data_IF_359077013215
#
_entry.id   IF_359077013215
#
_cell.length_a   1.000
_cell.length_b   1.000
_cell.length_c   1.000
_cell.angle_alpha   90.00
_cell.angle_beta   90.00
_cell.angle_gamma   90.00
#
_symmetry.space_group_name_H-M   'P 1'
#
loop_
_entity.id
_entity.type
_entity.pdbx_description
1 polymer ?
#
# COMPACT_ATOMS: atom_id res chain seq x y z
N UNK A 1 7.64 -5.54 -14.38
CA UNK A 1 8.78 -5.30 -13.32
C UNK A 1 7.71 -4.95 -12.35
N UNK A 2 8.47 -5.10 -11.20
CA UNK A 2 7.67 -5.31 -9.86
C UNK A 2 8.61 -4.13 -8.84
N UNK A 3 7.85 -3.11 -7.72
CA UNK A 3 7.81 -3.01 -6.83
C UNK A 3 7.61 -3.21 -5.24
N UNK A 4 8.33 -3.51 -4.83
CA UNK A 4 7.45 -4.18 -3.11
C UNK A 4 8.40 -2.94 -2.00
N UNK A 5 6.70 -2.30 -1.59
CA UNK A 5 6.51 -1.74 -0.77
C UNK A 5 6.13 -1.97 0.80
N UNK A 6 7.11 -1.95 1.96
CA UNK A 6 6.37 -2.28 3.38
C UNK A 6 6.11 -0.91 3.78
N UNK A 7 4.67 -1.06 4.27
CA UNK A 7 3.57 0.09 4.06
C UNK A 7 3.07 0.36 5.54
N UNK A 8 2.88 1.10 5.80
CA UNK A 8 1.97 0.98 7.35
C UNK A 8 0.74 2.61 7.28
N UNK A 9 -0.44 2.28 7.87
CA UNK A 9 -2.05 3.19 7.53
C UNK A 9 -1.38 4.54 8.04
N UNK A 10 -0.63 4.12 9.73
CA UNK A 10 -0.71 5.42 10.67
C UNK A 10 1.36 6.04 10.53
N UNK A 11 1.44 5.51 9.42
CA UNK A 11 2.91 6.23 9.25
C UNK A 11 2.93 8.18 9.08
N UNK A 12 3.99 9.07 8.98
CA UNK A 12 3.90 10.41 8.65
C UNK A 12 3.95 10.17 7.16
N UNK A 13 4.03 9.11 6.41
CA UNK A 13 4.46 9.36 5.05
C UNK A 13 3.42 8.32 4.79
N UNK A 14 2.01 8.21 4.96
CA UNK A 14 1.06 7.83 4.28
C UNK A 14 0.28 8.76 3.48
N UNK A 15 0.71 9.94 2.94
CA UNK A 15 0.68 10.51 1.83
C UNK A 15 1.22 9.58 0.17
N UNK A 16 2.01 9.12 0.57
CA UNK A 16 2.73 8.12 -0.40
C UNK A 16 2.10 7.04 -0.99
N UNK A 17 0.98 6.70 -0.78
CA UNK A 17 -0.10 5.89 -1.06
C UNK A 17 -0.29 6.33 -2.24
N UNK A 18 -0.71 7.35 -2.49
CA UNK A 18 -1.32 8.39 -3.83
C UNK A 18 -0.17 8.25 -4.71
N UNK A 19 0.90 8.57 -4.52
CA UNK A 19 2.30 8.67 -5.21
C UNK A 19 2.31 7.42 -5.79
N UNK A 20 2.40 5.89 -4.80
CA UNK A 20 2.38 4.45 -5.73
C UNK A 20 1.36 3.98 -6.35
N UNK A 21 -0.08 4.72 -6.19
CA UNK A 21 -1.18 4.36 -6.94
C UNK A 21 -0.84 5.21 -8.22
N UNK A 22 -0.68 6.30 -8.51
CA UNK A 22 -0.33 7.17 -9.32
C UNK A 22 1.19 6.56 -10.42
N UNK A 23 1.98 5.95 -9.70
CA UNK A 23 3.19 5.26 -10.39
C UNK A 23 2.69 3.71 -11.13
N UNK A 24 1.99 3.20 -9.76
CA UNK A 24 0.93 2.21 -10.57
C UNK A 24 -0.18 2.26 -11.84
N UNK A 25 -0.32 3.48 -11.80
CA UNK A 25 -1.60 3.54 -13.22
C UNK A 25 -0.70 3.61 -14.65
N UNK A 26 0.19 4.82 -13.98
CA UNK A 26 1.19 5.36 -15.15
C UNK A 26 2.11 3.80 -16.05
N UNK A 27 1.89 2.79 -15.36
CA UNK A 27 3.30 2.18 -16.05
C UNK A 27 2.72 0.31 -15.71
N UNK A 28 1.19 0.11 -15.45
CA UNK A 28 0.56 -0.97 -15.76
C UNK A 28 0.08 -1.62 -16.72
N UNK A 29 0.30 -0.76 -18.26
CA UNK A 29 -0.08 -1.46 -19.38
C UNK A 29 1.51 -2.05 -19.91
N UNK A 30 2.68 -1.84 -19.52
CA UNK A 30 3.56 -2.02 -19.60
C UNK A 30 4.12 -2.98 -18.66
N UNK A 31 3.64 -3.97 -17.79
CA UNK A 31 3.72 -5.00 -17.06
C UNK A 31 4.74 -4.64 -15.70
N UNK A 32 4.09 -3.37 -15.28
CA UNK A 32 4.58 -2.55 -13.63
C UNK A 32 3.26 -2.57 -12.96
N UNK A 33 4.15 -3.22 -11.74
CA UNK A 33 3.01 -3.93 -10.57
C UNK A 33 3.46 -3.38 -9.01
N UNK A 34 2.65 -2.51 -8.54
CA UNK A 34 3.60 -2.21 -7.13
C UNK A 34 2.83 -3.20 -5.97
N UNK A 35 3.38 -3.91 -5.08
CA UNK A 35 2.85 -4.79 -4.21
C UNK A 35 3.19 -4.21 -2.84
N UNK A 36 2.26 -3.80 -1.70
CA UNK A 36 2.29 -3.74 -0.21
C UNK A 36 2.43 -4.19 0.61
N UNK A 37 2.86 -4.60 1.38
CA UNK A 37 3.30 -5.46 2.36
C UNK A 37 3.10 -4.39 4.19
N UNK A 38 2.13 -4.89 4.47
CA UNK A 38 1.73 -4.19 6.38
C UNK A 38 2.96 -4.52 6.79
N UNK A 39 3.48 -3.56 7.80
CA UNK A 39 4.48 -3.97 8.63
C UNK A 39 4.36 -3.12 9.83
N UNK A 40 3.94 -3.68 10.66
CA UNK A 40 4.32 -3.12 12.18
C UNK A 40 5.26 -3.29 13.07
N UNK A 41 6.55 -3.60 12.28
CA UNK A 41 7.94 -3.26 12.84
C UNK A 41 8.46 -2.31 13.10
N UNK A 42 7.54 -1.07 12.58
CA UNK A 42 8.17 0.12 12.43
C UNK A 42 7.26 1.50 13.45
N UNK A 43 8.18 1.35 14.83
CA UNK A 43 7.49 2.18 15.73
C UNK A 43 5.80 1.89 15.79
N UNK A 44 5.69 0.71 15.53
CA UNK A 44 4.18 0.26 15.64
C UNK A 44 2.89 1.42 14.66
N UNK A 45 3.49 0.97 13.65
CA UNK A 45 2.76 2.29 12.67
C UNK A 45 1.73 1.71 11.87
N UNK A 46 1.72 0.53 11.93
CA UNK A 46 0.37 -0.67 11.94
C UNK A 46 -0.58 -1.57 12.65
N UNK A 47 -0.73 -1.11 13.81
CA UNK A 47 -1.39 -1.92 15.16
C UNK A 47 -2.74 -2.44 14.72
N UNK A 48 -3.04 -1.98 13.58
CA UNK A 48 -4.53 -2.68 13.07
C UNK A 48 -4.54 -3.88 13.03
N UNK A 49 -5.57 -5.01 12.87
CA UNK A 49 -6.11 -6.25 12.38
C UNK A 49 -5.66 -6.68 11.11
N UNK A 50 -5.75 -7.65 10.56
CA UNK A 50 -5.72 -7.68 8.83
C UNK A 50 -7.09 -7.51 8.66
N UNK A 51 -7.60 -7.21 9.16
CA UNK A 51 -9.56 -6.79 8.63
C UNK A 51 -9.58 -5.50 8.53
N UNK A 52 -9.21 -5.10 9.53
CA UNK A 52 -8.76 -3.45 9.82
C UNK A 52 -8.02 -2.64 8.97
N UNK A 53 -6.70 -3.26 8.71
CA UNK A 53 -5.52 -2.96 7.36
C UNK A 53 -6.26 -3.09 6.37
N UNK A 54 -6.76 -4.45 5.66
CA UNK A 54 -7.83 -4.42 4.21
C UNK A 54 -8.82 -3.76 4.10
N UNK A 55 -9.76 -3.16 4.97
CA UNK A 55 -10.49 -2.23 5.07
C UNK A 55 -10.18 -0.53 4.78
N UNK A 56 -8.87 -0.70 5.85
CA UNK A 56 -7.87 0.98 5.24
C UNK A 56 -7.64 0.86 3.35
N UNK A 57 -6.69 -0.16 3.24
CA UNK A 57 -6.05 -0.44 2.10
C UNK A 57 -7.73 0.28 1.08
N UNK A 58 -8.83 -0.78 1.13
CA UNK A 58 -10.05 -0.85 0.10
C UNK A 58 -10.76 0.43 -0.02
N UNK A 59 -10.69 1.25 1.15
CA UNK A 59 -11.22 2.26 1.70
C UNK A 59 -10.76 3.81 1.24
N UNK A 60 -9.09 3.91 1.12
CA UNK A 60 -7.87 4.99 1.31
C UNK A 60 -7.41 5.01 0.69
N UNK A 61 -6.98 4.11 -0.34
CA UNK A 61 -6.13 4.06 -1.42
C UNK A 61 -6.72 3.33 -2.56
N UNK A 62 -7.49 3.95 -3.93
CA UNK A 62 -7.76 3.61 -4.93
C UNK A 62 -7.44 2.16 -5.20
N UNK A 63 -8.48 1.17 -5.27
CA UNK A 63 -8.33 -0.45 -5.49
C UNK A 63 -7.31 -1.04 -6.78
N UNK A 64 -6.35 -0.32 -7.14
CA UNK A 64 -5.36 -0.70 -8.92
C UNK A 64 -4.22 -1.32 -8.04
N UNK A 65 -3.85 -0.78 -6.20
CA UNK A 65 -2.69 -1.59 -6.21
C UNK A 65 -3.01 -3.10 -4.77
N UNK A 66 -2.64 -3.82 -6.41
CA UNK A 66 -3.13 -5.21 -5.40
C UNK A 66 -3.07 -5.87 -4.14
N UNK A 67 -3.72 -6.05 -3.05
CA UNK A 67 -3.35 -6.68 -2.32
C UNK A 67 -2.26 -7.30 -1.40
N UNK A 68 -1.60 -6.94 -0.83
CA UNK A 68 -1.46 -7.23 0.79
C UNK A 68 -1.30 -8.81 0.89
N UNK A 69 -0.24 -9.81 1.00
CA UNK A 69 -0.65 -10.98 2.21
C UNK A 69 0.44 -10.38 2.91
#
# INVERSE_FOLDING_TARGET
MLLIVNVASKCGLTPQYEQLENIQKAWVDRGFMVLGFPCNQFLEQEPGSDEEIKTYCTTTVGGDVPDVQ
#
